data_IF_250782551818
#
_entry.id   IF_250782551818
#
_cell.length_a   1.000
_cell.length_b   1.000
_cell.length_c   1.000
_cell.angle_alpha   90.00
_cell.angle_beta   90.00
_cell.angle_gamma   90.00
#
_symmetry.space_group_name_H-M   'P 1'
#
loop_
_entity.id
_entity.type
_entity.pdbx_description
1 polymer ?
#
# COMPACT_ATOMS: atom_id res chain seq x y z
N UNK A 1 3.77 -5.46 -3.09
CA UNK A 1 2.18 -5.65 -3.14
C UNK A 1 2.16 -3.88 -3.86
N UNK A 2 0.89 -3.91 -3.94
CA UNK A 2 0.11 -2.08 -4.09
C UNK A 2 -1.21 -2.49 -4.25
N UNK A 3 -1.87 -0.98 -3.56
CA UNK A 3 -3.40 -0.80 -3.89
C UNK A 3 -4.05 -1.46 -5.15
N UNK A 4 -5.24 -1.60 -5.37
CA UNK A 4 -6.10 -2.78 -6.22
C UNK A 4 -6.18 -0.87 -7.24
N UNK A 5 -6.60 0.07 -6.83
CA UNK A 5 -6.98 1.56 -7.41
C UNK A 5 -5.80 1.92 -8.66
N UNK A 6 -4.52 1.93 -7.68
CA UNK A 6 -3.42 1.65 -9.02
C UNK A 6 -3.41 1.02 -10.03
N UNK A 7 -3.43 -0.34 -9.88
CA UNK A 7 -3.79 -1.02 -11.06
C UNK A 7 -5.21 -1.33 -12.41
N UNK A 8 -6.25 -0.79 -11.30
CA UNK A 8 -7.28 -1.32 -11.92
C UNK A 8 -7.66 -0.91 -13.79
N UNK A 9 -7.27 0.31 -14.06
CA UNK A 9 -7.24 0.18 -15.69
C UNK A 9 -6.17 0.33 -16.38
N UNK A 10 -5.17 -0.50 -15.77
CA UNK A 10 -3.65 -0.57 -16.54
C UNK A 10 -3.35 -1.44 -17.76
N UNK A 11 -3.30 -1.38 -18.45
CA UNK A 11 -3.33 -2.40 -19.92
C UNK A 11 -2.00 -2.87 -19.74
N UNK A 12 -0.96 -2.08 -18.75
CA UNK A 12 0.35 -2.76 -19.02
C UNK A 12 1.05 -1.72 -17.67
N UNK A 13 2.14 -3.12 -17.02
CA UNK A 13 2.86 -2.76 -15.82
C UNK A 13 3.84 -2.78 -15.69
N UNK A 14 4.03 -1.69 -15.22
CA UNK A 14 5.90 -1.30 -15.45
C UNK A 14 6.18 -0.81 -13.67
N UNK A 15 7.72 -1.44 -13.74
CA UNK A 15 7.89 -0.91 -12.11
C UNK A 15 9.28 -1.26 -12.60
N UNK A 16 10.05 0.20 -11.70
CA UNK A 16 11.78 0.60 -11.67
C UNK A 16 11.71 0.19 -11.02
N UNK A 17 12.66 -0.50 -10.67
CA UNK A 17 13.55 -1.15 -9.90
C UNK A 17 15.23 -0.35 -9.78
N UNK A 18 15.65 -0.10 -8.67
CA UNK A 18 17.07 0.31 -8.34
C UNK A 18 18.66 -0.41 -8.66
N UNK A 19 18.44 -0.31 -9.72
CA UNK A 19 19.77 -1.15 -10.07
C UNK A 19 19.99 -1.70 -11.58
N UNK A 20 18.78 -1.43 -12.15
CA UNK A 20 18.38 -1.62 -13.12
C UNK A 20 17.72 -0.52 -14.06
N UNK A 21 18.16 -0.65 -15.27
CA UNK A 21 18.27 0.28 -16.05
C UNK A 21 17.27 0.61 -17.05
N UNK A 22 16.48 -0.16 -17.09
CA UNK A 22 15.16 -0.58 -17.92
C UNK A 22 13.81 -0.86 -16.87
N UNK A 23 12.61 -0.01 -16.65
CA UNK A 23 11.59 -0.30 -16.13
C UNK A 23 11.41 -2.16 -16.51
N UNK A 24 11.04 -2.70 -15.18
CA UNK A 24 10.81 -4.59 -15.33
C UNK A 24 8.97 -4.76 -15.62
N UNK A 25 8.83 -5.47 -16.70
CA UNK A 25 7.24 -5.79 -16.38
C UNK A 25 7.00 -6.45 -15.68
N UNK A 26 5.73 -5.98 -14.83
CA UNK A 26 4.86 -6.96 -13.68
C UNK A 26 3.45 -7.52 -14.58
N UNK A 27 3.32 -8.87 -13.45
CA UNK A 27 1.77 -9.39 -14.00
C UNK A 27 1.34 -9.29 -12.92
N UNK A 28 -0.09 -9.19 -12.80
CA UNK A 28 -1.05 -9.20 -11.73
C UNK A 28 -1.25 -10.71 -11.17
N UNK A 29 -0.51 -10.78 -10.22
CA UNK A 29 -1.10 -12.70 -9.80
C UNK A 29 -2.29 -12.67 -9.20
N UNK A 30 -2.74 -11.96 -8.35
CA UNK A 30 -4.42 -11.25 -7.52
C UNK A 30 -4.58 -10.06 -7.40
N UNK A 31 -5.81 -9.51 -7.42
CA UNK A 31 -6.29 -8.47 -6.57
C UNK A 31 -7.60 -8.82 -6.01
N UNK A 32 -7.16 -7.88 -4.87
CA UNK A 32 -9.31 -7.86 -4.11
C UNK A 32 -9.58 -6.13 -4.10
N UNK A 33 -10.76 -5.82 -4.89
CA UNK A 33 -10.99 -4.53 -4.59
C UNK A 33 -11.65 -4.22 -3.26
N UNK A 34 -12.43 -5.24 -2.68
CA UNK A 34 -12.70 -4.63 -1.18
C UNK A 34 -11.73 -4.15 -0.53
N UNK A 35 -10.83 -5.10 -0.36
CA UNK A 35 -9.54 -4.70 0.21
C UNK A 35 -8.50 -3.28 -0.25
N UNK A 36 -8.67 -3.30 -1.40
CA UNK A 36 -7.83 -2.25 -1.74
C UNK A 36 -6.45 -2.61 -1.93
N UNK A 37 -6.61 -4.11 -2.35
CA UNK A 37 -4.94 -4.78 -2.21
C UNK A 37 -4.73 -5.46 -3.62
N UNK A 38 -3.74 -5.72 -3.92
CA UNK A 38 -3.07 -6.02 -5.27
C UNK A 38 -1.12 -6.78 -5.14
N UNK A 39 -1.47 -8.20 -5.56
CA UNK A 39 -0.06 -9.06 -5.41
C UNK A 39 0.31 -8.68 -7.20
N UNK A 40 1.17 -8.13 -7.44
CA UNK A 40 1.92 -8.32 -8.37
C UNK A 40 3.17 -9.03 -8.72
N UNK A 41 3.77 -9.61 -9.45
CA UNK A 41 4.84 -10.58 -10.00
C UNK A 41 5.65 -9.55 -11.02
N UNK A 42 7.15 -9.82 -10.42
CA UNK A 42 8.14 -8.86 -11.38
C UNK A 42 9.36 -10.04 -11.17
N UNK A 43 9.55 -10.28 -12.39
CA UNK A 43 10.99 -11.08 -12.86
C UNK A 43 12.24 -10.16 -12.58
N UNK A 44 13.31 -10.51 -11.86
CA UNK A 44 14.65 -10.50 -12.28
C UNK A 44 15.41 -10.46 -13.77
N UNK A 45 15.84 -9.81 -14.47
CA UNK A 45 16.80 -10.55 -15.60
C UNK A 45 17.77 -11.01 -15.28
N UNK A 46 18.38 -10.90 -14.02
CA UNK A 46 19.43 -12.06 -14.00
C UNK A 46 19.15 -13.30 -12.91
N UNK A 47 18.12 -13.56 -12.81
CA UNK A 47 17.35 -15.21 -12.08
C UNK A 47 17.73 -14.40 -10.48
N UNK A 48 18.06 -12.98 -9.80
CA UNK A 48 18.45 -12.84 -8.61
C UNK A 48 17.23 -12.46 -7.88
N UNK A 49 17.33 -12.70 -6.44
CA UNK A 49 16.04 -12.21 -5.64
C UNK A 49 16.19 -10.60 -5.21
N UNK A 50 14.91 -9.72 -5.17
CA UNK A 50 14.56 -8.74 -4.67
C UNK A 50 14.95 -8.67 -3.45
N UNK A 51 15.96 -7.36 -2.85
CA UNK A 51 15.51 -7.37 -1.22
C UNK A 51 13.69 -6.99 -1.21
N UNK A 52 13.72 -7.66 -0.01
CA UNK A 52 12.10 -7.77 0.72
C UNK A 52 11.95 -6.70 2.00
N UNK A 53 10.84 -6.26 2.26
CA UNK A 53 10.84 -5.76 3.63
C UNK A 53 10.15 -6.86 4.05
N UNK A 54 10.23 -6.62 5.69
CA UNK A 54 9.59 -7.30 7.12
C UNK A 54 8.49 -6.59 7.08
N UNK A 55 7.59 -7.72 6.73
CA UNK A 55 6.29 -7.54 7.69
C UNK A 55 6.42 -7.50 9.32
N UNK A 56 5.91 -6.89 9.61
CA UNK A 56 5.67 -6.32 11.35
C UNK A 56 4.44 -6.46 11.86
N UNK A 57 3.90 -6.31 12.69
CA UNK A 57 2.65 -6.29 13.34
C UNK A 57 2.30 -5.37 14.21
N UNK A 58 1.26 -4.75 12.91
CA UNK A 58 0.28 -3.47 13.24
C UNK A 58 -0.34 -3.07 14.46
N UNK A 59 -0.56 -4.62 15.05
CA UNK A 59 -1.43 -4.99 16.09
C UNK A 59 -0.95 -4.23 17.46
N UNK A 60 0.51 -4.37 17.74
CA UNK A 60 1.60 -4.04 18.78
C UNK A 60 1.34 -2.26 18.36
N UNK A 61 1.82 -2.06 17.27
CA UNK A 61 1.63 -0.42 17.11
C UNK A 61 1.22 0.30 17.99
N UNK A 62 1.48 1.57 18.75
CA UNK A 62 0.40 2.39 19.45
C UNK A 62 0.73 3.60 18.86
N UNK A 63 -0.47 4.14 19.37
CA UNK A 63 -0.66 5.52 19.01
C UNK A 63 0.42 6.49 19.42
N UNK A 64 1.79 7.56 18.72
CA UNK A 64 2.53 8.06 18.91
C UNK A 64 3.60 7.48 18.38
N UNK A 65 3.44 6.29 17.89
CA UNK A 65 4.39 5.52 17.00
C UNK A 65 5.35 5.95 16.11
N UNK A 66 6.32 6.20 16.23
CA UNK A 66 6.67 6.42 14.69
C UNK A 66 6.65 6.26 14.14
N UNK A 67 6.42 6.88 12.58
CA UNK A 67 5.91 6.07 11.42
C UNK A 67 6.30 6.72 10.42
N UNK A 68 6.74 6.04 9.19
CA UNK A 68 8.04 6.31 7.83
C UNK A 68 6.83 6.17 6.89
N UNK A 69 6.38 7.06 6.21
CA UNK A 69 5.51 6.70 4.96
C UNK A 69 6.89 6.73 3.76
N UNK A 70 6.73 6.38 2.84
CA UNK A 70 7.68 6.01 1.29
C UNK A 70 6.49 6.04 0.18
N UNK A 71 6.63 6.61 -0.75
CA UNK A 71 6.18 6.58 -1.94
C UNK A 71 7.10 6.97 -3.12
N UNK A 72 6.22 7.41 -4.47
CA UNK A 72 6.53 8.31 -5.28
C UNK A 72 5.83 9.49 -5.80
N UNK A 73 5.35 10.37 -5.00
CA UNK A 73 4.41 11.84 -5.11
C UNK A 73 5.07 12.33 -6.00
N UNK A 74 4.06 12.73 -7.44
CA UNK A 74 4.13 13.29 -8.42
C UNK A 74 5.57 13.42 -9.64
N UNK A 75 5.61 11.62 -9.11
CA UNK A 75 7.14 11.52 -10.20
C UNK A 75 8.34 12.05 -9.74
N UNK A 76 8.52 12.62 -8.53
CA UNK A 76 9.58 13.06 -7.87
C UNK A 76 10.17 12.08 -6.90
N UNK A 77 11.26 11.37 -7.64
CA UNK A 77 12.28 10.19 -7.04
C UNK A 77 12.14 10.12 -5.60
N UNK A 78 11.35 8.70 -4.92
CA UNK A 78 11.54 8.41 -3.93
C UNK A 78 11.28 9.35 -2.84
N UNK A 79 10.08 9.72 -2.46
CA UNK A 79 10.11 10.71 -1.11
C UNK A 79 9.99 9.92 0.07
N UNK A 80 10.07 10.21 0.99
CA UNK A 80 10.23 9.87 2.27
C UNK A 80 9.46 10.72 3.37
N UNK A 81 8.57 10.77 4.20
CA UNK A 81 7.96 11.69 5.28
C UNK A 81 7.64 10.52 6.37
N UNK A 82 7.76 11.38 7.46
CA UNK A 82 8.03 11.04 8.69
C UNK A 82 6.59 11.54 9.45
N UNK A 83 6.12 10.85 10.39
CA UNK A 83 5.11 11.57 11.26
C UNK A 83 5.06 10.02 12.54
N UNK A 84 3.38 10.41 13.22
CA UNK A 84 3.29 9.11 14.17
C UNK A 84 2.37 8.72 13.70
N UNK A 85 1.57 7.13 14.50
CA UNK A 85 0.76 6.66 14.53
C UNK A 85 -0.20 7.73 15.19
N UNK A 86 -1.36 8.36 14.47
CA UNK A 86 -2.34 9.13 15.38
C UNK A 86 -3.81 8.18 15.63
N UNK A 87 -4.20 7.98 15.17
CA UNK A 87 -5.09 6.49 15.35
C UNK A 87 -5.05 5.40 14.71
N UNK A 88 -5.67 4.35 15.35
CA UNK A 88 -6.37 2.65 14.54
C UNK A 88 -7.86 2.84 14.85
N UNK A 89 -8.37 1.93 13.74
CA UNK A 89 -9.91 1.15 13.89
C UNK A 89 -10.06 2.44 13.51
N UNK A 90 -9.83 3.07 11.94
CA UNK A 90 -10.73 4.32 11.34
C UNK A 90 -11.38 3.92 10.49
N UNK A 91 -12.26 4.12 10.30
CA UNK A 91 -13.67 3.83 8.89
C UNK A 91 -13.28 5.09 8.23
N UNK A 92 -13.55 5.08 6.89
CA UNK A 92 -12.99 5.92 6.20
C UNK A 92 -14.31 5.78 4.53
N UNK A 93 -15.02 6.55 3.88
CA UNK A 93 -15.39 6.62 2.87
C UNK A 93 -14.94 7.55 2.17
N UNK A 94 -14.24 7.08 1.10
CA UNK A 94 -13.59 7.53 -0.57
C UNK A 94 -14.88 7.37 -1.53
N UNK A 95 -15.01 8.65 -2.15
CA UNK A 95 -15.50 8.75 -3.47
C UNK A 95 -15.12 8.57 -4.61
N UNK A 96 -15.40 7.45 -5.40
CA UNK A 96 -14.35 7.88 -6.25
C UNK A 96 -14.72 8.92 -7.81
N UNK A 97 -14.04 8.68 -8.73
CA UNK A 97 -14.43 9.63 -10.25
C UNK A 97 -15.43 9.30 -10.61
N UNK A 98 -15.81 7.93 -10.48
CA UNK A 98 -16.80 7.61 -11.11
C UNK A 98 -18.46 7.63 -10.40
N UNK A 99 -18.66 7.99 -8.80
CA UNK A 99 -19.57 8.43 -8.27
C UNK A 99 -19.63 7.37 -7.14
N UNK A 100 -19.13 6.16 -7.36
CA UNK A 100 -19.02 4.80 -6.52
C UNK A 100 -17.75 5.43 -5.27
N UNK A 101 -18.33 4.65 -4.09
CA UNK A 101 -17.63 5.07 -3.04
C UNK A 101 -17.19 3.71 -2.35
N UNK A 102 -15.95 3.85 -2.39
CA UNK A 102 -15.46 2.90 -1.67
C UNK A 102 -15.22 3.02 -0.21
N UNK A 103 -15.60 1.77 0.70
CA UNK A 103 -15.64 2.01 2.12
C UNK A 103 -14.46 1.12 2.36
N UNK A 104 -13.47 2.00 3.26
CA UNK A 104 -12.38 1.31 4.30
C UNK A 104 -12.82 1.31 5.52
N UNK A 105 -12.39 -0.20 6.19
CA UNK A 105 -12.58 -0.39 7.71
C UNK A 105 -11.15 -0.39 8.29
N UNK A 106 -11.06 -0.20 9.38
CA UNK A 106 -10.06 -0.95 10.46
C UNK A 106 -8.30 0.01 9.62
N UNK A 107 -8.54 1.25 8.84
CA UNK A 107 -7.39 1.97 8.53
C UNK A 107 -6.46 2.68 10.38
N UNK A 108 -5.43 2.28 9.82
CA UNK A 108 -4.52 3.18 10.55
C UNK A 108 -4.38 4.34 10.34
N UNK A 109 -4.50 5.81 11.03
CA UNK A 109 -4.04 6.92 10.80
C UNK A 109 -3.09 7.83 11.33
N UNK A 110 -2.12 8.22 10.33
CA UNK A 110 -1.05 9.15 10.59
C UNK A 110 -1.42 10.59 9.96
N UNK A 111 -0.03 11.34 10.71
CA UNK A 111 0.09 12.62 10.30
C UNK A 111 1.55 13.16 9.21
N UNK A 112 2.04 11.73 9.12
CA UNK A 112 3.10 11.65 7.99
C UNK A 112 2.33 12.04 6.64
N UNK A 113 3.11 12.73 5.88
CA UNK A 113 2.62 13.20 4.61
C UNK A 113 2.10 12.37 3.33
N UNK A 114 0.99 11.80 3.65
CA UNK A 114 0.32 11.14 2.27
C UNK A 114 -0.40 12.18 1.61
N UNK A 115 0.24 11.51 -0.55
CA UNK A 115 -0.28 12.54 -1.11
C UNK A 115 -0.31 11.08 -2.09
N UNK A 116 -1.52 11.77 -3.24
CA UNK A 116 -1.08 11.21 -4.49
C UNK A 116 0.25 10.54 -5.06
N UNK A 117 0.77 9.32 -5.21
CA UNK A 117 1.75 8.48 -5.41
C UNK A 117 2.78 8.47 -4.17
N UNK A 118 1.95 8.28 -2.89
CA UNK A 118 2.25 7.16 -2.43
C UNK A 118 1.32 5.92 -1.57
N UNK A 119 0.44 6.06 -2.62
CA UNK A 119 -0.05 4.98 -2.64
C UNK A 119 0.11 3.67 -2.98
N UNK A 120 0.06 2.84 -2.60
CA UNK A 120 0.59 1.14 -2.54
C UNK A 120 2.10 1.23 -1.71
N UNK A 121 2.41 2.04 -0.93
CA UNK A 121 3.55 2.10 -0.61
C UNK A 121 3.78 2.03 0.81
N UNK A 122 4.67 1.51 1.15
CA UNK A 122 4.77 1.09 2.74
C UNK A 122 4.43 2.25 3.52
N UNK A 123 3.94 1.69 4.96
CA UNK A 123 4.57 2.77 6.03
C UNK A 123 4.70 1.63 7.35
N UNK A 124 6.09 2.46 7.62
CA UNK A 124 7.26 1.03 8.89
C UNK A 124 7.09 1.95 9.44
N UNK A 125 7.42 0.80 10.36
CA UNK A 125 7.22 1.79 11.77
C UNK A 125 8.77 1.53 12.33
N UNK A 126 9.57 2.50 13.28
CA UNK A 126 11.09 3.01 13.89
C UNK A 126 11.68 1.71 13.31
N UNK A 127 11.86 0.39 13.14
CA UNK A 127 12.41 -0.80 12.73
C UNK A 127 12.46 -1.04 11.38
N UNK A 128 12.00 -0.50 10.37
CA UNK A 128 11.85 -0.10 9.10
C UNK A 128 11.24 -1.50 8.64
N UNK A 129 10.19 -2.11 9.09
CA UNK A 129 9.17 -3.32 9.18
C UNK A 129 7.89 -2.80 8.78
N UNK A 130 7.10 -3.12 7.89
CA UNK A 130 6.21 -2.97 7.28
C UNK A 130 4.79 -3.40 8.25
N UNK A 131 4.18 -1.74 8.89
CA UNK A 131 3.04 -1.84 9.58
C UNK A 131 1.53 -2.01 8.81
N UNK A 132 1.75 -0.73 7.95
CA UNK A 132 0.86 -1.13 7.09
C UNK A 132 0.86 -0.46 5.32
N UNK A 133 0.12 -0.43 4.50
CA UNK A 133 0.17 0.13 3.65
C UNK A 133 -0.24 1.17 2.89
N UNK A 134 0.28 2.65 2.94
CA UNK A 134 -0.56 3.94 2.47
C UNK A 134 -1.47 3.79 1.53
N UNK A 135 -3.21 3.98 1.87
CA UNK A 135 -3.78 3.90 0.68
C UNK A 135 -4.57 5.57 0.25
N UNK A 136 -4.92 6.42 1.12
CA UNK A 136 -5.80 7.36 1.16
C UNK A 136 -5.26 8.39 1.87
N UNK A 137 -5.48 9.52 1.75
CA UNK A 137 -6.15 11.12 2.22
C UNK A 137 -6.96 11.62 2.28
N UNK A 138 -7.34 12.01 3.45
CA UNK A 138 -8.57 12.89 3.56
C UNK A 138 -8.49 14.50 3.03
N UNK A 139 -8.63 14.70 1.40
CA UNK A 139 -8.62 15.58 0.78
C UNK A 139 -9.21 16.86 1.57
N UNK A 140 -9.60 16.98 2.19
CA UNK A 140 -10.44 18.10 3.00
C UNK A 140 -9.94 18.48 4.37
N UNK A 141 -8.65 17.60 5.01
CA UNK A 141 -7.81 17.57 6.17
C UNK A 141 -6.66 17.57 6.07
N UNK A 142 -5.82 18.29 6.12
CA UNK A 142 -3.91 18.52 6.29
C UNK A 142 -4.06 17.66 7.31
N UNK A 143 -2.87 16.75 6.93
CA UNK A 143 -2.35 15.75 8.05
C UNK A 143 -2.83 14.62 8.93
N UNK A 144 -3.85 14.25 7.60
CA UNK A 144 -4.67 13.09 7.82
C UNK A 144 -4.26 11.96 6.73
N UNK A 145 -3.73 11.25 6.64
CA UNK A 145 -3.25 10.08 6.09
C UNK A 145 -3.66 8.62 6.57
N UNK A 146 -3.95 7.49 5.91
CA UNK A 146 -4.29 6.58 6.21
C UNK A 146 -3.57 5.15 5.45
N UNK A 147 -3.69 3.90 6.13
CA UNK A 147 -2.90 2.69 5.64
C UNK A 147 -3.75 2.08 6.12
N UNK A 148 -3.49 0.67 5.23
CA UNK A 148 -4.23 -0.58 5.39
C UNK A 148 -3.21 -1.24 6.44
N UNK A 149 -3.56 -1.90 7.69
CA UNK A 149 -3.05 -2.50 8.44
C UNK A 149 -1.96 -3.98 8.10
N UNK A 150 -0.95 -3.70 8.47
CA UNK A 150 -0.08 -4.94 8.55
C UNK A 150 -0.81 -6.43 8.58
N UNK A 151 -1.68 -6.40 9.65
CA UNK A 151 -2.60 -7.53 9.67
C UNK A 151 -3.38 -8.38 9.04
N UNK A 152 -4.28 -7.07 8.06
CA UNK A 152 -5.07 -7.52 6.53
C UNK A 152 -3.89 -7.70 5.57
N UNK A 153 -3.17 -6.97 5.59
CA UNK A 153 -1.98 -7.73 4.46
C UNK A 153 -1.93 -9.23 4.43
N UNK A 154 -1.53 -9.02 5.73
CA UNK A 154 -0.82 -10.59 5.89
C UNK A 154 -2.08 -12.06 5.75
N UNK A 155 -3.11 -11.10 5.81
CA UNK A 155 -4.74 -12.28 5.83
C UNK A 155 -4.60 -12.17 4.40
N UNK A 156 -5.22 -11.59 3.63
CA UNK A 156 -4.99 -11.04 2.44
C UNK A 156 -3.97 -11.91 1.05
N UNK A 157 -2.69 -11.56 2.16
CA UNK A 157 -1.00 -12.36 1.03
C UNK A 157 -1.03 -13.57 0.86
N UNK A 158 -2.23 -14.47 1.95
CA UNK A 158 -2.38 -16.11 1.47
C UNK A 158 -3.57 -16.24 0.86
N UNK A 159 -4.71 -15.42 0.79
CA UNK A 159 -5.77 -15.75 -0.50
C UNK A 159 -5.43 -15.14 -1.75
N UNK A 160 -4.48 -14.35 -1.50
CA UNK A 160 -3.91 -13.78 -2.99
C UNK A 160 -3.02 -14.21 -4.04
N UNK A 161 -2.11 -15.08 -2.79
CA UNK A 161 -0.82 -15.87 -3.36
C UNK A 161 -1.61 -17.14 -3.85
N UNK A 162 -2.78 -17.50 -3.19
CA UNK A 162 -3.47 -19.47 -3.15
C UNK A 162 -4.22 -19.17 -4.94
N UNK A 163 -4.20 -18.20 -5.53
CA UNK A 163 -4.69 -18.28 -6.23
C UNK A 163 -5.94 -18.84 -6.79
N UNK A 164 -6.96 -18.73 -6.41
CA UNK A 164 -8.39 -19.23 -6.13
C UNK A 164 -8.76 -17.29 -6.54
N UNK A 165 -9.38 -17.39 -7.26
CA UNK A 165 -10.59 -15.78 -7.54
C UNK A 165 -11.54 -15.95 -6.57
N UNK A 166 -11.83 -15.33 -5.57
CA UNK A 166 -12.97 -15.07 -5.00
C UNK A 166 -14.18 -15.01 -5.83
N UNK A 167 -14.47 -15.76 -6.71
CA UNK A 167 -16.29 -14.94 -6.73
C UNK A 167 -17.03 -14.80 -5.34
N UNK A 168 -17.29 -13.97 -5.11
CA UNK A 168 -18.03 -12.89 -4.39
C UNK A 168 -19.20 -13.78 -4.07
N UNK A 169 -20.12 -14.43 -2.92
CA UNK A 169 -21.59 -14.51 -2.75
C UNK A 169 -21.96 -13.50 -2.99
#
# INVERSE_FOLDING_TARGET
>A
MTNEHVIADATALKVTVPGYDEPLTATVVNSNAQLDLAVLKVESPDGKKFPALKIGDSDQASIGDWVIAIGNPYGLDHTMTVGVLSAKERPITIAEEDGTAHQYEHLLQTDASINPGNSGGPLLNDKGEVIGVNTAVNAEAQGIGFAIPASVIQSALTELMAGTSVTSL
#
